data_IF_516295406114
#
_entry.id   IF_516295406114
#
_cell.length_a   1.000
_cell.length_b   1.000
_cell.length_c   1.000
_cell.angle_alpha   90.00
_cell.angle_beta   90.00
_cell.angle_gamma   90.00
#
_symmetry.space_group_name_H-M   'P 1'
#
loop_
_entity.id
_entity.type
_entity.pdbx_description
1 polymer ?
#
# COMPACT_ATOMS: atom_id res chain seq x y z
N UNK A 1 -6.96 -2.85 19.93
CA UNK A 1 -6.39 -3.30 19.06
C UNK A 1 -6.75 -2.38 17.96
N UNK A 2 -6.08 -1.74 16.86
CA UNK A 2 -6.46 -1.08 15.51
C UNK A 2 -6.53 -2.55 14.74
N UNK A 3 -7.59 -2.69 14.39
CA UNK A 3 -7.66 -4.08 13.28
C UNK A 3 -6.77 -3.84 12.51
N UNK A 4 -6.46 -5.03 11.67
CA UNK A 4 -5.41 -5.08 10.56
C UNK A 4 -6.19 -5.31 9.46
N UNK A 5 -6.43 -3.86 8.86
CA UNK A 5 -7.12 -4.07 7.21
C UNK A 5 -6.63 -4.69 6.32
N UNK A 6 -7.17 -6.11 5.78
CA UNK A 6 -6.68 -6.76 4.64
C UNK A 6 -7.36 -6.34 3.63
N UNK A 7 -6.80 -6.01 2.37
CA UNK A 7 -7.52 -5.56 1.19
C UNK A 7 -8.77 -5.57 0.95
N UNK A 8 -9.44 -6.96 1.46
CA UNK A 8 -10.28 -7.49 0.65
C UNK A 8 -11.59 -7.99 1.98
N UNK A 9 -11.43 -8.59 2.84
CA UNK A 9 -11.69 -8.61 4.33
C UNK A 9 -12.67 -7.80 4.75
N UNK A 10 -12.30 -6.37 4.56
CA UNK A 10 -13.24 -5.38 5.22
C UNK A 10 -14.73 -4.86 3.96
N UNK A 11 -14.80 -5.33 2.73
CA UNK A 11 -15.28 -4.77 1.59
C UNK A 11 -16.27 -5.56 1.48
N UNK A 12 -16.22 -6.64 1.45
CA UNK A 12 -17.05 -7.89 0.90
C UNK A 12 -17.20 -8.89 1.99
N UNK A 13 -16.81 -9.45 3.08
CA UNK A 13 -17.85 -10.60 3.56
C UNK A 13 -17.93 -11.72 2.61
N UNK A 14 -16.62 -11.67 1.47
CA UNK A 14 -17.17 -12.51 0.62
C UNK A 14 -16.13 -13.76 0.85
N UNK A 15 -15.66 -14.85 0.97
CA UNK A 15 -14.83 -15.67 1.52
C UNK A 15 -14.18 -15.83 -0.19
N UNK A 16 -13.82 -14.92 -0.64
CA UNK A 16 -13.00 -14.85 -2.39
C UNK A 16 -11.33 -14.95 -1.32
N UNK A 17 -10.79 -15.56 -2.33
CA UNK A 17 -9.41 -15.38 -2.13
C UNK A 17 -8.66 -14.02 -2.66
N UNK A 18 -7.15 -13.61 -1.64
CA UNK A 18 -6.94 -12.06 -2.22
C UNK A 18 -5.62 -12.28 -2.45
N UNK A 19 -5.17 -12.77 -3.73
CA UNK A 19 -3.71 -12.57 -4.67
C UNK A 19 -3.07 -11.38 -4.71
N UNK A 20 -3.39 -10.52 -4.06
CA UNK A 20 -2.85 -9.06 -4.21
C UNK A 20 -1.12 -9.53 -4.05
N UNK A 21 -0.13 -8.83 -4.92
CA UNK A 21 0.79 -9.09 -4.37
C UNK A 21 1.56 -8.30 -3.48
N UNK A 22 1.52 -7.75 -2.96
CA UNK A 22 1.97 -6.93 -1.91
C UNK A 22 0.96 -7.16 -0.49
N UNK A 23 0.08 -7.22 -0.49
CA UNK A 23 -1.18 -8.07 0.86
C UNK A 23 -1.83 -8.78 0.81
N UNK A 24 -1.94 -9.74 -0.72
CA UNK A 24 -2.49 -10.86 -0.08
C UNK A 24 -2.04 -12.01 0.52
N UNK A 25 -3.41 -12.43 1.23
CA UNK A 25 -2.46 -14.29 1.98
C UNK A 25 -2.31 -14.90 1.36
N UNK A 26 -3.42 -14.71 0.35
CA UNK A 26 -2.96 -16.27 -1.00
C UNK A 26 -1.97 -16.13 -1.37
N UNK A 27 -1.16 -15.40 -2.03
CA UNK A 27 -0.17 -15.33 -3.13
C UNK A 27 0.97 -15.83 -2.40
N UNK A 28 1.59 -16.99 -2.40
CA UNK A 28 2.51 -17.64 -1.98
C UNK A 28 4.06 -16.90 -2.11
N UNK A 29 3.87 -16.96 -3.65
CA UNK A 29 5.18 -15.22 -3.68
C UNK A 29 4.77 -13.98 -3.85
N UNK A 30 3.94 -13.71 -3.00
CA UNK A 30 3.36 -12.54 -2.52
C UNK A 30 4.39 -11.64 -1.15
N UNK A 31 4.32 -10.38 -0.99
CA UNK A 31 5.10 -9.68 0.37
C UNK A 31 4.31 -9.91 1.17
N UNK A 32 3.08 -9.92 1.65
CA UNK A 32 2.25 -10.25 2.84
C UNK A 32 2.32 -9.31 3.31
N UNK A 33 2.51 -8.03 3.38
CA UNK A 33 2.92 -6.36 3.97
C UNK A 33 1.06 -6.14 4.49
N UNK A 34 1.42 -6.05 5.97
CA UNK A 34 0.13 -6.19 6.83
C UNK A 34 -0.10 -4.17 6.88
N UNK A 35 -1.06 -3.88 6.92
CA UNK A 35 -1.56 -3.16 7.39
C UNK A 35 -2.19 -2.67 8.45
N UNK A 36 -1.94 -1.42 9.25
CA UNK A 36 -2.52 -1.11 10.61
C UNK A 36 -2.93 0.33 10.48
N UNK A 37 -4.71 0.77 10.52
CA UNK A 37 -4.92 1.70 10.77
C UNK A 37 -4.74 2.62 11.70
N UNK A 38 -3.98 3.64 12.20
CA UNK A 38 -3.49 4.35 13.48
C UNK A 38 -5.02 5.54 13.23
N UNK A 39 -5.76 5.38 13.88
CA UNK A 39 -6.79 5.74 13.81
C UNK A 39 -7.25 7.61 14.48
N UNK A 40 -6.19 7.74 15.34
CA UNK A 40 -6.22 9.27 15.78
C UNK A 40 -5.38 9.95 14.85
N UNK A 41 -4.61 9.36 14.02
CA UNK A 41 -3.66 10.19 12.68
C UNK A 41 -4.30 10.15 11.34
N UNK A 42 -5.27 9.36 11.48
CA UNK A 42 -6.16 8.68 10.40
C UNK A 42 -4.79 8.31 9.35
N UNK A 43 -4.02 7.80 9.57
CA UNK A 43 -2.81 7.07 8.96
C UNK A 43 -2.47 5.24 8.58
N UNK A 44 -2.28 4.88 7.69
CA UNK A 44 -1.86 3.65 7.28
C UNK A 44 -0.81 3.46 7.75
N UNK A 45 -0.40 2.23 8.19
CA UNK A 45 0.86 1.92 8.66
C UNK A 45 0.93 0.66 8.61
N UNK A 46 2.48 -0.32 8.04
CA UNK A 46 2.89 -0.81 7.77
C UNK A 46 4.31 -0.91 8.40
N UNK A 47 5.08 -2.08 9.30
CA UNK A 47 6.30 -2.09 9.65
C UNK A 47 6.68 -3.69 8.47
N UNK A 48 7.99 -3.31 8.05
CA UNK A 48 8.55 -4.22 7.00
C UNK A 48 9.93 -4.57 7.20
N UNK A 49 10.63 -5.16 6.82
CA UNK A 49 11.91 -5.78 6.47
C UNK A 49 11.60 -5.79 5.39
N UNK A 50 12.76 -5.63 3.80
CA UNK A 50 12.88 -6.37 3.03
C UNK A 50 14.46 -7.24 2.80
N UNK A 51 14.27 -8.34 2.42
CA UNK A 51 15.49 -9.26 2.50
C UNK A 51 15.75 -9.09 0.54
N UNK A 52 17.09 -10.10 0.46
CA UNK A 52 17.97 -9.94 -0.75
C UNK A 52 17.37 -10.32 -2.18
N UNK A 53 15.87 -10.99 -1.82
CA UNK A 53 15.30 -10.86 -2.96
C UNK A 53 14.81 -9.43 -3.80
N UNK A 54 14.25 -8.33 -3.41
CA UNK A 54 14.41 -7.29 -3.62
C UNK A 54 15.30 -6.40 -3.56
N UNK A 55 16.53 -7.03 -4.01
CA UNK A 55 18.05 -6.37 -4.20
C UNK A 55 17.45 -5.30 -5.63
N UNK A 56 18.47 -4.01 -5.86
CA UNK A 56 18.63 -3.27 -7.09
C UNK A 56 19.68 -3.04 -6.99
N UNK A 57 20.41 -1.84 -6.45
CA UNK A 57 21.94 -1.12 -5.98
C UNK A 57 22.16 -2.32 -4.64
N UNK A 58 23.46 -2.64 -4.93
CA UNK A 58 24.04 -3.63 -3.83
C UNK A 58 23.55 -2.98 -2.61
N UNK A 59 23.05 -3.85 -1.33
CA UNK A 59 22.27 -3.73 -0.24
C UNK A 59 21.63 -3.07 0.01
N UNK A 60 20.94 -2.19 -1.65
CA UNK A 60 19.49 -1.77 -1.48
C UNK A 60 18.36 -2.33 -1.82
N UNK A 61 17.48 -1.81 -1.85
CA UNK A 61 16.02 -2.47 -2.74
C UNK A 61 15.86 -1.55 -4.00
N UNK A 62 15.54 -2.33 -4.87
CA UNK A 62 15.05 -1.76 -6.16
C UNK A 62 14.22 -0.42 -5.99
N UNK A 63 14.15 0.28 -7.11
CA UNK A 63 13.58 1.60 -7.10
C UNK A 63 11.86 0.69 -7.50
N UNK A 64 11.71 0.01 -8.11
CA UNK A 64 10.21 -0.49 -8.33
C UNK A 64 9.64 -1.23 -7.24
N UNK A 65 10.43 -1.36 -6.41
CA UNK A 65 9.75 -2.50 -4.93
C UNK A 65 9.57 -1.12 -3.93
N UNK A 66 10.00 -0.07 -4.11
CA UNK A 66 9.86 0.87 -3.28
C UNK A 66 8.14 1.92 -3.99
N UNK A 67 8.04 1.96 -4.99
CA UNK A 67 7.66 2.27 -5.33
C UNK A 67 6.16 1.49 -5.43
N UNK A 68 6.10 -0.25 -5.51
CA UNK A 68 4.80 -1.04 -4.81
C UNK A 68 4.69 -0.72 -3.75
N UNK A 69 5.39 -0.75 -3.15
CA UNK A 69 4.79 -0.40 -1.35
C UNK A 69 4.31 1.07 -0.91
N UNK A 70 4.92 1.93 -1.84
CA UNK A 70 3.96 3.32 -1.46
C UNK A 70 2.46 3.17 -2.43
N UNK A 71 2.82 2.71 -3.45
CA UNK A 71 1.88 2.41 -3.93
C UNK A 71 0.32 1.69 -3.48
N UNK A 72 0.76 0.40 -2.61
CA UNK A 72 -0.15 -0.29 -1.90
C UNK A 72 -0.60 0.52 -0.44
N UNK A 73 0.63 1.13 -0.11
CA UNK A 73 -0.02 1.75 1.40
C UNK A 73 -0.84 3.44 1.38
N UNK A 74 -0.88 4.20 -0.42
CA UNK A 74 -1.53 5.29 -0.56
C UNK A 74 -3.02 4.41 -0.87
N UNK A 75 -3.04 3.26 -1.61
CA UNK A 75 -4.65 2.55 -1.79
C UNK A 75 -5.22 1.90 -0.72
N UNK A 76 -4.65 1.80 0.27
CA UNK A 76 -5.06 1.63 1.82
C UNK A 76 -5.88 2.34 2.22
N UNK A 77 -5.64 3.62 2.01
CA UNK A 77 -5.87 5.10 2.87
C UNK A 77 -7.35 5.09 2.16
N UNK A 78 -7.98 4.99 0.50
CA UNK A 78 -9.07 4.80 0.55
C UNK A 78 -10.52 4.25 0.91
N UNK A 79 -9.65 3.36 1.72
CA UNK A 79 -10.78 2.66 2.30
C UNK A 79 -11.54 3.48 3.71
N UNK A 80 -10.76 4.56 4.13
CA UNK A 80 -11.62 5.84 4.92
C UNK A 80 -12.75 6.25 4.36
N UNK A 81 -12.71 5.98 2.89
CA UNK A 81 -13.77 6.43 2.43
C UNK A 81 -15.16 5.45 1.57
N UNK A 82 -14.71 4.24 2.27
CA UNK A 82 -15.59 2.97 1.71
C UNK A 82 -15.37 2.86 0.18
N UNK A 83 -14.62 3.18 -0.22
CA UNK A 83 -14.44 2.74 -1.95
C UNK A 83 -13.28 1.96 -2.27
N UNK A 84 -13.78 1.42 -3.41
CA UNK A 84 -12.66 0.66 -4.13
C UNK A 84 -11.95 1.81 -5.36
N UNK A 85 -10.36 1.75 -5.61
CA UNK A 85 -10.10 2.83 -6.24
C UNK A 85 -8.78 1.91 -6.75
N UNK A 86 -8.52 2.33 -8.30
CA UNK A 86 -7.44 1.95 -9.15
C UNK A 86 -6.67 3.08 -9.10
N UNK A 87 -5.45 3.03 -9.35
CA UNK A 87 -4.07 4.08 -9.51
C UNK A 87 -4.40 4.45 -10.79
N UNK A 88 -4.38 5.80 -11.02
CA UNK A 88 -4.14 6.70 -12.19
C UNK A 88 -3.08 7.02 -12.34
N UNK A 89 -2.50 7.55 -11.07
CA UNK A 89 -0.82 8.29 -11.40
C UNK A 89 -0.23 8.38 -9.93
N UNK A 90 0.85 8.55 -10.27
CA UNK A 90 1.79 9.05 -8.71
C UNK A 90 2.86 9.13 -9.20
N UNK A 91 3.58 10.20 -8.42
CA UNK A 91 4.98 10.64 -8.32
C UNK A 91 5.83 9.73 -7.23
N UNK A 92 6.90 9.69 -7.26
CA UNK A 92 7.85 8.68 -6.37
C UNK A 92 9.02 9.79 -6.47
N UNK A 93 9.54 10.46 -5.23
CA UNK A 93 10.85 10.78 -4.91
C UNK A 93 11.70 10.06 -3.90
N UNK A 94 13.11 9.77 -4.46
CA UNK A 94 13.86 8.56 -3.97
C UNK A 94 14.48 9.65 -3.34
N UNK A 95 14.58 9.99 -1.72
CA UNK A 95 15.59 11.03 -1.26
C UNK A 95 16.86 10.20 -0.69
N UNK A 96 16.34 9.01 -0.28
CA UNK A 96 17.71 8.16 0.35
C UNK A 96 18.03 6.66 -0.41
N UNK A 97 18.73 6.00 -0.56
CA UNK A 97 18.74 4.52 -0.97
C UNK A 97 17.91 3.95 0.17
N UNK A 98 17.03 2.60 0.19
CA UNK A 98 16.30 1.91 0.95
C UNK A 98 17.06 0.73 1.02
N UNK A 99 17.84 0.65 2.60
CA UNK A 99 18.52 -0.66 2.71
C UNK A 99 17.82 -1.78 2.93
N UNK A 100 18.56 -3.37 2.70
CA UNK A 100 18.12 -4.44 2.57
C UNK A 100 17.74 -4.43 4.37
N UNK A 101 17.27 -5.50 4.68
CA UNK A 101 17.79 -6.42 6.10
C UNK A 101 17.25 -5.37 7.31
N UNK A 102 16.94 -4.20 6.93
CA UNK A 102 16.49 -3.49 8.29
C UNK A 102 15.16 -3.10 8.38
N UNK A 103 14.79 -2.27 9.77
CA UNK A 103 13.51 -2.03 10.00
C UNK A 103 12.97 -0.67 8.95
N UNK A 104 12.06 -0.78 8.55
CA UNK A 104 11.31 0.11 8.19
C UNK A 104 9.97 0.13 8.01
N UNK A 105 9.35 1.40 7.82
CA UNK A 105 7.86 1.73 8.45
C UNK A 105 7.29 2.55 6.85
N UNK A 106 6.14 2.40 6.49
CA UNK A 106 5.62 2.94 5.71
C UNK A 106 4.32 3.33 5.98
N UNK A 107 4.01 4.43 5.83
CA UNK A 107 3.00 5.54 6.62
C UNK A 107 2.20 6.21 5.29
N UNK A 108 0.69 6.03 5.32
CA UNK A 108 -0.05 6.72 4.00
C UNK A 108 -1.21 7.33 4.76
N UNK A 109 -1.33 8.50 4.11
CA UNK A 109 -2.65 9.23 4.87
C UNK A 109 -2.98 10.35 3.56
N UNK A 110 -4.97 10.54 3.71
CA UNK A 110 -5.32 11.01 2.62
C UNK A 110 -5.16 12.45 2.26
N UNK A 111 -5.03 13.17 1.51
CA UNK A 111 -4.40 14.75 0.79
C UNK A 111 -5.98 15.25 0.61
N UNK A 112 -6.50 15.22 -0.45
CA UNK A 112 -7.35 15.62 -1.08
C UNK A 112 -8.77 14.32 -1.48
N UNK A 113 -10.00 15.08 -1.64
CA UNK A 113 -10.93 14.17 -2.77
C UNK A 113 -11.99 15.09 -3.44
N UNK A 114 -11.89 14.46 -4.61
CA UNK A 114 -12.19 15.29 -4.84
C UNK A 114 -13.53 14.71 -6.39
N UNK A 115 -15.08 14.63 -6.00
CA UNK A 115 -15.41 13.47 -6.57
C UNK A 115 -15.14 12.22 -6.31
N UNK A 116 -14.89 11.62 -7.68
CA UNK A 116 -14.44 10.19 -7.66
C UNK A 116 -12.51 10.18 -7.24
N UNK A 117 -12.11 11.39 -7.65
CA UNK A 117 -10.63 11.24 -7.43
C UNK A 117 -10.22 11.55 -5.84
N UNK A 118 -9.57 10.54 -5.73
CA UNK A 118 -8.75 10.51 -4.37
C UNK A 118 -7.19 10.77 -4.49
N UNK A 119 -6.70 11.61 -3.74
CA UNK A 119 -5.18 12.08 -3.60
C UNK A 119 -4.75 11.25 -1.93
N UNK A 120 -3.78 10.64 -2.19
CA UNK A 120 -3.08 10.18 -1.15
C UNK A 120 -1.61 10.15 -1.11
N UNK A 121 -0.66 10.48 0.21
CA UNK A 121 0.12 10.35 -0.03
C UNK A 121 1.12 9.14 0.97
N UNK A 122 2.29 8.88 0.77
CA UNK A 122 3.09 7.98 1.66
C UNK A 122 4.68 7.99 1.68
N UNK A 123 5.03 7.32 2.88
CA UNK A 123 6.41 8.20 2.82
C UNK A 123 7.18 6.49 3.83
N UNK A 124 8.17 5.89 3.29
CA UNK A 124 9.10 5.54 3.71
C UNK A 124 10.18 5.27 4.57
N UNK A 125 9.46 5.39 6.03
CA UNK A 125 10.79 5.48 6.91
C UNK A 125 11.43 4.70 7.13
N UNK A 126 13.24 5.28 8.25
CA UNK A 126 14.12 4.19 9.09
C UNK A 126 13.80 4.19 10.17
N UNK A 127 14.44 3.90 10.95
CA UNK A 127 14.24 3.57 12.82
C UNK A 127 14.52 5.04 13.16
N UNK A 128 15.14 5.44 12.43
CA UNK A 128 15.82 7.16 13.42
C UNK A 128 14.73 8.05 12.28
N UNK A 129 13.47 7.59 12.07
CA UNK A 129 12.26 8.68 11.30
C UNK A 129 13.16 9.60 9.99
N UNK A 130 13.65 8.86 9.71
CA UNK A 130 14.19 9.86 8.49
C UNK A 130 13.36 9.13 7.51
N UNK A 131 12.90 9.93 6.31
CA UNK A 131 12.15 10.27 5.39
C UNK A 131 13.05 9.23 4.01
N UNK A 132 12.94 8.49 3.66
CA UNK A 132 13.79 7.78 2.62
C UNK A 132 13.02 7.61 1.66
N UNK A 133 12.09 7.95 1.08
CA UNK A 133 11.00 8.06 0.03
C UNK A 133 9.78 8.36 0.15
N UNK A 134 9.32 8.83 -0.40
CA UNK A 134 7.78 9.49 -0.48
C UNK A 134 6.80 9.50 -1.96
N UNK A 135 5.40 9.43 -1.79
CA UNK A 135 4.65 9.40 -2.97
C UNK A 135 3.66 10.31 -2.70
N UNK A 136 2.94 10.67 -3.87
CA UNK A 136 1.71 11.51 -3.74
C UNK A 136 1.07 10.63 -5.46
N UNK A 137 -0.16 10.48 -5.00
CA UNK A 137 -0.98 9.25 -6.04
C UNK A 137 -2.68 10.01 -6.03
N UNK A 138 -2.99 10.16 -7.27
CA UNK A 138 -4.28 10.02 -7.81
C UNK A 138 -4.99 8.58 -7.79
N UNK A 139 -6.08 8.44 -7.55
CA UNK A 139 -7.03 7.17 -7.58
C UNK A 139 -8.14 7.40 -8.03
N UNK A 140 -8.48 6.40 -8.54
CA UNK A 140 -10.21 6.81 -9.25
C UNK A 140 -11.16 5.39 -8.52
N UNK A 141 -11.96 5.99 -7.82
CA UNK A 141 -12.85 5.63 -7.35
C UNK A 141 -14.12 4.19 -8.52
N UNK A 142 -13.77 3.37 -8.46
CA UNK A 142 -14.55 2.28 -9.37
C UNK A 142 -15.70 1.83 -8.70
N UNK A 143 -16.77 0.92 -9.43
CA UNK A 143 -17.39 -0.52 -8.87
C UNK A 143 -16.87 -1.37 -9.32
N UNK A 144 -16.16 -2.39 -8.32
CA UNK A 144 -16.03 -3.49 -8.22
C UNK A 144 -16.18 -4.60 -9.09
N UNK A 145 -17.78 -4.06 -9.17
CA UNK A 145 -18.53 -5.55 -9.64
C UNK A 145 -18.50 -5.31 -11.28
N UNK A 146 -18.57 -3.78 -11.48
CA UNK A 146 -18.57 -4.15 -12.91
C UNK A 146 -17.19 -4.48 -13.91
N UNK A 147 -16.10 -3.80 -12.83
CA UNK A 147 -14.81 -3.66 -13.32
C UNK A 147 -14.12 -5.36 -13.12
N UNK A 148 -14.14 -5.93 -12.12
CA UNK A 148 -13.76 -7.18 -11.40
C UNK A 148 -14.62 -8.61 -11.46
N UNK A 149 -15.92 -8.52 -11.49
CA UNK A 149 -16.79 -9.29 -11.48
C UNK A 149 -16.32 -10.94 -12.01
N UNK A 150 -16.03 -10.56 -13.38
CA UNK A 150 -15.61 -11.73 -14.36
C UNK A 150 -14.14 -12.31 -14.14
N UNK A 151 -13.21 -12.02 -12.86
CA UNK A 151 -12.06 -12.14 -12.89
C UNK A 151 -11.88 -12.64 -11.45
N UNK A 152 -12.96 -12.56 -10.41
CA UNK A 152 -12.96 -13.03 -8.88
C UNK A 152 -13.40 -14.29 -8.81
N UNK A 153 -12.55 -15.33 -8.17
CA UNK A 153 -12.93 -16.77 -7.89
C UNK A 153 -14.22 -16.67 -6.37
N UNK A 154 -15.01 -17.68 -7.12
CA UNK A 154 -16.46 -17.57 -6.29
C UNK A 154 -16.46 -18.99 -5.51
#
# INVERSE_FOLDING_TARGET
MPGKIHGHETVHHNPRKNFCFVCGPDNPEGMHLEFTLDEERQTFVCHFQLGKRYTGPPGHSHGGIIATILDEAMGKVNKLRHVIAVTKEMTVEYLKPVPLEESLRVEAKEVAVHGRQHVNMAEILNDKNEVLARSKGVFIAIDPEKMFGKFVER
#
